data_IF_926550430495
#
_entry.id   IF_926550430495
#
_cell.length_a   1.000
_cell.length_b   1.000
_cell.length_c   1.000
_cell.angle_alpha   90.00
_cell.angle_beta   90.00
_cell.angle_gamma   90.00
#
_symmetry.space_group_name_H-M   'P 1'
#
loop_
_entity.id
_entity.type
_entity.pdbx_description
1 polymer ?
#
# COMPACT_ATOMS: atom_id res chain seq x y z
N UNK A 1 -6.39 -1.10 -25.70
CA UNK A 1 -4.80 -0.79 -25.68
C UNK A 1 -4.69 0.27 -25.09
N UNK A 2 -3.84 0.52 -23.96
CA UNK A 2 -3.28 1.48 -23.08
C UNK A 2 -2.30 2.25 -23.95
N UNK A 3 -2.73 3.80 -24.10
CA UNK A 3 -1.61 4.79 -24.36
C UNK A 3 -0.27 4.42 -23.95
N UNK A 4 0.94 4.32 -25.38
CA UNK A 4 1.95 4.56 -25.04
C UNK A 4 2.86 6.20 -25.05
N UNK A 5 3.65 6.10 -23.97
CA UNK A 5 4.44 7.68 -23.36
C UNK A 5 5.80 7.53 -24.70
N UNK A 6 6.49 7.66 -25.57
CA UNK A 6 7.68 7.74 -25.76
C UNK A 6 8.49 9.35 -25.74
N UNK A 7 7.83 10.33 -25.35
CA UNK A 7 9.14 11.70 -25.19
C UNK A 7 8.50 12.55 -24.13
N UNK A 8 9.58 12.73 -23.66
CA UNK A 8 9.78 14.05 -22.47
C UNK A 8 9.36 15.22 -22.26
N UNK A 9 9.13 15.56 -23.63
CA UNK A 9 8.54 17.20 -24.18
C UNK A 9 7.84 17.18 -25.36
N UNK A 10 6.84 15.85 -25.31
CA UNK A 10 5.70 16.21 -26.22
C UNK A 10 4.44 17.09 -25.43
N UNK A 11 4.43 18.00 -25.73
CA UNK A 11 2.78 19.01 -25.59
C UNK A 11 1.92 18.51 -25.40
N UNK A 12 1.67 17.45 -25.98
CA UNK A 12 0.01 17.16 -25.76
C UNK A 12 0.21 16.11 -24.69
N UNK A 13 1.42 15.37 -24.28
CA UNK A 13 1.26 14.19 -23.74
C UNK A 13 2.02 14.85 -22.44
N UNK A 14 2.14 15.71 -22.19
CA UNK A 14 2.61 17.13 -21.06
C UNK A 14 1.44 17.83 -20.43
N UNK A 15 0.55 18.20 -21.42
CA UNK A 15 -0.80 18.33 -21.18
C UNK A 15 -1.18 17.75 -20.29
N UNK A 16 -1.43 16.59 -20.71
CA UNK A 16 -2.47 15.63 -20.53
C UNK A 16 -1.97 14.64 -19.65
N UNK A 17 -0.85 14.04 -18.98
CA UNK A 17 -0.20 13.24 -18.69
C UNK A 17 1.33 13.37 -18.51
N UNK A 18 1.98 14.22 -17.57
CA UNK A 18 3.19 14.64 -17.71
C UNK A 18 4.03 13.24 -16.82
N UNK A 19 5.09 13.41 -17.07
CA UNK A 19 6.17 12.70 -16.36
C UNK A 19 5.81 12.44 -15.03
N UNK A 20 5.48 13.26 -14.12
CA UNK A 20 5.23 13.21 -12.40
C UNK A 20 3.92 12.71 -12.66
N UNK A 21 2.84 12.56 -12.84
CA UNK A 21 1.76 12.17 -12.81
C UNK A 21 2.13 10.53 -13.32
N UNK A 22 2.48 10.15 -14.02
CA UNK A 22 3.04 9.07 -14.82
C UNK A 22 3.68 8.39 -13.27
N UNK A 23 4.58 8.90 -13.04
CA UNK A 23 5.11 8.83 -11.65
C UNK A 23 4.33 8.39 -10.85
N UNK A 24 3.45 8.77 -10.09
CA UNK A 24 2.14 8.62 -8.91
C UNK A 24 1.51 7.74 -9.70
N UNK A 25 1.13 7.43 -10.89
CA UNK A 25 -0.16 6.90 -10.11
C UNK A 25 -0.15 5.17 -11.01
N UNK A 26 1.27 5.05 -11.28
CA UNK A 26 2.13 3.51 -10.78
C UNK A 26 1.85 2.83 -9.91
N UNK A 27 1.29 1.68 -9.86
CA UNK A 27 1.93 0.85 -8.71
C UNK A 27 2.65 0.23 -8.50
N UNK A 28 3.41 -0.38 -9.66
CA UNK A 28 4.94 -0.56 -9.88
C UNK A 28 5.21 -0.26 -11.25
N UNK A 29 6.83 -0.02 -11.18
CA UNK A 29 7.32 -0.44 -12.64
C UNK A 29 7.86 -1.39 -12.87
N UNK A 30 8.11 -1.50 -14.11
CA UNK A 30 8.97 -2.80 -14.75
C UNK A 30 9.78 -2.36 -16.22
N UNK A 31 10.74 -2.74 -15.81
CA UNK A 31 11.83 -2.44 -17.20
C UNK A 31 12.28 -3.64 -17.43
N UNK A 32 11.73 -3.72 -18.73
CA UNK A 32 12.04 -5.33 -19.46
C UNK A 32 12.03 -5.01 -21.01
N UNK A 33 13.03 -5.12 -21.67
CA UNK A 33 14.31 -5.44 -21.07
C UNK A 33 14.92 -4.32 -20.69
N UNK A 34 16.39 -4.05 -19.48
CA UNK A 34 16.78 -3.34 -19.22
C UNK A 34 18.33 -3.65 -19.75
N UNK A 35 18.62 -2.77 -20.78
CA UNK A 35 20.37 -2.10 -21.36
C UNK A 35 21.26 -2.33 -20.09
N UNK A 36 22.07 -2.35 -20.73
CA UNK A 36 23.87 -2.07 -19.87
C UNK A 36 23.27 0.05 -19.44
N UNK A 37 23.25 0.42 -20.43
CA UNK A 37 23.13 1.93 -20.76
C UNK A 37 21.98 2.30 -19.51
N UNK A 38 21.07 2.01 -19.72
CA UNK A 38 20.02 1.96 -18.97
C UNK A 38 19.90 1.93 -17.42
N UNK A 39 20.87 0.77 -17.16
CA UNK A 39 20.84 0.58 -15.80
C UNK A 39 22.70 1.41 -14.78
N UNK A 40 22.95 1.92 -15.86
CA UNK A 40 24.26 3.09 -15.56
C UNK A 40 23.61 4.22 -15.31
N UNK A 41 22.69 4.60 -15.88
CA UNK A 41 21.76 5.73 -16.00
C UNK A 41 21.16 6.05 -14.75
N UNK A 42 20.23 5.07 -14.39
CA UNK A 42 19.39 4.65 -13.55
C UNK A 42 20.49 4.64 -12.23
N UNK A 43 21.59 3.82 -12.20
CA UNK A 43 22.26 3.82 -10.79
C UNK A 43 23.32 5.31 -10.36
N UNK A 44 23.43 6.36 -11.68
CA UNK A 44 24.30 7.43 -11.28
C UNK A 44 22.54 8.72 -11.61
N UNK A 45 21.63 8.16 -11.53
CA UNK A 45 20.83 9.32 -11.03
C UNK A 45 20.67 10.31 -12.28
N UNK A 46 20.66 9.84 -14.15
CA UNK A 46 20.83 10.36 -15.30
C UNK A 46 19.36 10.30 -15.48
N UNK A 47 18.66 11.41 -16.19
CA UNK A 47 17.09 11.60 -16.67
C UNK A 47 17.33 12.59 -17.73
N UNK A 48 18.11 11.87 -18.70
CA UNK A 48 17.77 12.34 -19.80
C UNK A 48 16.57 11.57 -20.98
N UNK A 49 15.58 11.03 -20.31
CA UNK A 49 14.79 10.78 -21.21
C UNK A 49 13.53 10.03 -20.25
N UNK A 50 11.92 10.29 -20.92
CA UNK A 50 11.01 10.09 -20.24
C UNK A 50 11.15 8.74 -18.94
N UNK A 51 11.67 7.51 -19.46
CA UNK A 51 11.70 6.26 -18.24
C UNK A 51 12.65 6.69 -17.40
N UNK A 52 13.78 7.54 -17.45
CA UNK A 52 14.60 7.66 -16.19
C UNK A 52 13.93 8.57 -15.72
N UNK A 53 13.57 9.44 -16.06
CA UNK A 53 12.98 10.60 -16.00
C UNK A 53 11.83 10.19 -14.16
N UNK A 54 10.77 9.21 -15.16
CA UNK A 54 9.75 8.44 -14.51
C UNK A 54 10.38 8.50 -12.77
N UNK A 55 11.40 7.22 -13.38
CA UNK A 55 12.03 6.51 -12.39
C UNK A 55 12.80 7.42 -10.76
N UNK A 56 13.38 8.51 -11.54
CA UNK A 56 13.41 9.74 -10.21
C UNK A 56 12.31 10.09 -9.74
N UNK A 57 11.47 10.23 -9.99
CA UNK A 57 10.04 10.59 -9.57
C UNK A 57 8.90 9.62 -8.87
N UNK A 58 9.14 8.57 -8.82
CA UNK A 58 8.31 7.53 -8.43
C UNK A 58 8.71 7.30 -7.13
N UNK A 59 7.53 6.62 -6.36
CA UNK A 59 7.64 6.07 -4.82
C UNK A 59 7.24 4.41 -5.03
N UNK A 60 7.11 4.16 -6.83
CA UNK A 60 6.87 2.89 -6.63
C UNK A 60 7.66 1.70 -6.65
N UNK A 61 7.37 0.53 -6.39
CA UNK A 61 8.61 -0.31 -6.47
C UNK A 61 8.93 -0.64 -7.18
N UNK A 62 10.39 -0.73 -8.46
CA UNK A 62 10.88 -1.07 -9.46
C UNK A 62 11.53 -2.09 -9.72
N UNK A 63 11.53 -2.94 -10.71
CA UNK A 63 11.66 -4.18 -10.79
C UNK A 63 12.91 -4.23 -12.45
N UNK A 64 13.81 -4.13 -12.49
CA UNK A 64 14.41 -4.35 -13.64
C UNK A 64 14.97 -5.49 -14.15
N UNK A 65 15.22 -6.02 -15.55
CA UNK A 65 14.68 -7.34 -16.11
C UNK A 65 16.06 -7.12 -16.67
N UNK A 66 17.96 -7.48 -16.55
CA UNK A 66 18.10 -7.08 -17.27
C UNK A 66 18.43 -7.75 -18.62
N UNK A 67 18.79 -7.37 -19.73
CA UNK A 67 19.51 -7.73 -21.11
C UNK A 67 20.62 -7.38 -21.64
N UNK A 68 21.61 -7.78 -21.52
CA UNK A 68 23.01 -7.39 -22.01
C UNK A 68 23.68 -8.42 -22.39
N UNK A 69 24.86 -8.11 -23.02
CA UNK A 69 26.12 -9.39 -23.80
C UNK A 69 26.85 -10.08 -22.07
N UNK A 70 26.81 -11.23 -22.36
CA UNK A 70 27.68 -11.95 -20.87
C UNK A 70 28.70 -10.96 -19.75
N UNK A 71 29.86 -10.51 -21.17
CA UNK A 71 30.61 -9.97 -20.63
C UNK A 71 30.63 -8.28 -20.11
N UNK A 72 29.50 -7.92 -20.74
CA UNK A 72 28.60 -6.68 -20.05
C UNK A 72 28.33 -6.61 -18.41
N UNK A 73 27.65 -8.04 -18.82
CA UNK A 73 26.71 -8.09 -17.12
C UNK A 73 27.98 -8.82 -16.08
N UNK A 74 29.31 -9.07 -16.43
CA UNK A 74 30.15 -10.12 -15.77
C UNK A 74 31.03 -8.69 -15.49
N UNK A 75 31.00 -7.48 -16.10
CA UNK A 75 31.69 -6.51 -15.76
C UNK A 75 31.64 -5.74 -14.58
N UNK A 76 32.43 -5.17 -14.11
CA UNK A 76 32.66 -5.10 -11.98
C UNK A 76 32.01 -3.66 -12.14
N UNK A 77 31.46 -2.77 -13.16
CA UNK A 77 31.31 -1.95 -13.15
C UNK A 77 29.89 -1.92 -12.85
N UNK A 78 29.32 -2.81 -13.99
CA UNK A 78 28.21 -2.98 -14.29
C UNK A 78 27.55 -3.81 -12.82
N UNK A 79 28.65 -4.90 -11.96
CA UNK A 79 28.24 -5.16 -10.65
C UNK A 79 27.90 -3.92 -9.70
N UNK A 80 28.67 -3.30 -9.66
CA UNK A 80 28.62 -2.49 -8.23
C UNK A 80 27.20 -1.57 -8.88
N UNK A 81 26.95 -1.08 -10.05
CA UNK A 81 25.76 -0.27 -10.45
C UNK A 81 24.22 -1.69 -10.09
N UNK A 82 24.30 -2.65 -10.15
CA UNK A 82 23.40 -3.99 -9.70
C UNK A 82 23.63 -3.26 -8.25
N UNK A 83 24.41 -3.45 -7.30
CA UNK A 83 24.40 -3.75 -5.91
C UNK A 83 24.24 -2.13 -5.27
N UNK A 84 24.42 -0.82 -6.02
CA UNK A 84 24.38 -0.01 -5.69
C UNK A 84 22.79 0.52 -5.64
N UNK A 85 21.65 -0.34 -6.61
CA UNK A 85 20.55 0.11 -7.04
C UNK A 85 19.76 -0.84 -5.67
N UNK A 86 20.16 -2.48 -5.98
CA UNK A 86 19.45 -3.30 -5.27
C UNK A 86 19.44 -2.20 -3.77
N UNK A 87 20.75 -1.66 -2.90
CA UNK A 87 20.70 -1.20 -1.83
C UNK A 87 19.65 0.12 -1.81
N UNK A 88 19.53 0.45 -2.63
CA UNK A 88 18.43 1.29 -2.67
C UNK A 88 17.02 1.11 -2.99
N UNK A 89 16.65 -0.25 -2.97
CA UNK A 89 15.53 -0.94 -3.16
C UNK A 89 15.19 -1.18 -4.36
N UNK A 90 15.99 -1.13 -5.79
CA UNK A 90 15.62 -1.62 -6.79
C UNK A 90 15.79 -3.47 -6.77
N UNK A 91 14.81 -3.88 -7.64
CA UNK A 91 14.81 -5.30 -7.52
C UNK A 91 15.35 -5.99 -9.13
N UNK A 92 15.75 -7.13 -9.20
CA UNK A 92 16.42 -7.77 -10.55
C UNK A 92 15.58 -9.31 -10.76
N UNK A 93 15.86 -9.51 -11.72
CA UNK A 93 14.69 -10.36 -12.24
C UNK A 93 15.61 -10.97 -13.51
N UNK A 94 16.37 -12.18 -13.28
CA UNK A 94 17.64 -12.71 -14.42
C UNK A 94 18.37 -11.57 -14.18
N UNK A 95 19.59 -11.71 -15.27
CA UNK A 95 19.85 -11.88 -16.14
C UNK A 95 19.52 -13.64 -16.43
N UNK A 96 18.46 -14.15 -17.24
CA UNK A 96 18.87 -15.78 -17.26
C UNK A 96 19.90 -16.21 -18.49
N UNK A 97 20.93 -17.62 -17.87
CA UNK A 97 21.73 -18.05 -18.48
C UNK A 97 21.11 -18.16 -20.21
N UNK A 98 22.37 -18.43 -21.06
CA UNK A 98 22.54 -18.85 -22.73
C UNK A 98 22.56 -18.71 -23.55
N UNK A 99 22.13 -18.66 -24.61
CA UNK A 99 23.40 -17.91 -25.73
C UNK A 99 22.88 -16.46 -26.14
N UNK A 100 23.23 -15.49 -26.22
CA UNK A 100 23.14 -14.23 -26.29
C UNK A 100 23.14 -14.22 -27.96
N UNK A 101 22.13 -12.88 -28.75
CA UNK A 101 22.56 -12.87 -29.75
C UNK A 101 23.61 -12.37 -30.97
N UNK A 102 25.08 -12.26 -30.08
CA UNK A 102 26.11 -12.35 -30.57
C UNK A 102 26.77 -13.40 -30.18
N UNK A 103 26.37 -14.76 -29.96
CA UNK A 103 26.37 -16.22 -30.22
C UNK A 103 27.47 -16.46 -28.59
N UNK A 104 28.02 -15.71 -27.59
CA UNK A 104 28.31 -15.85 -26.60
C UNK A 104 27.59 -16.49 -25.97
N UNK A 105 27.95 -17.77 -24.98
CA UNK A 105 27.24 -18.11 -23.97
C UNK A 105 27.20 -17.66 -22.44
N UNK A 106 26.56 -17.21 -21.81
CA UNK A 106 26.37 -16.94 -20.48
C UNK A 106 25.02 -16.15 -19.91
N UNK A 107 25.20 -15.50 -19.04
CA UNK A 107 24.25 -14.41 -18.22
C UNK A 107 24.11 -13.67 -18.90
N UNK A 108 22.67 -13.17 -19.74
CA UNK A 108 22.53 -12.40 -21.05
C UNK A 108 21.57 -11.90 -21.20
N UNK A 109 20.70 -13.36 -21.13
CA UNK A 109 19.15 -13.47 -21.59
C UNK A 109 18.11 -12.50 -20.84
N UNK A 110 17.05 -11.91 -21.08
CA UNK A 110 16.35 -11.27 -20.79
C UNK A 110 14.99 -12.72 -19.81
N UNK A 111 14.65 -12.94 -18.82
CA UNK A 111 14.10 -13.86 -18.06
C UNK A 111 12.36 -14.14 -18.96
N UNK A 112 12.12 -15.58 -19.07
CA UNK A 112 11.14 -15.74 -19.28
C UNK A 112 9.79 -15.09 -18.93
N UNK A 113 8.92 -14.75 -19.76
CA UNK A 113 7.80 -13.66 -19.56
C UNK A 113 7.04 -14.04 -17.93
N UNK A 114 6.80 -15.47 -18.16
CA UNK A 114 6.09 -16.12 -17.17
C UNK A 114 6.70 -16.01 -15.69
N UNK A 115 7.93 -16.66 -15.34
CA UNK A 115 8.92 -15.98 -14.50
C UNK A 115 9.25 -14.72 -14.20
N UNK A 116 9.07 -13.99 -15.27
CA UNK A 116 9.05 -12.08 -14.21
C UNK A 116 7.84 -11.66 -13.79
N UNK A 117 6.58 -12.56 -14.65
CA UNK A 117 4.92 -12.23 -13.83
C UNK A 117 5.27 -12.55 -12.43
N UNK A 118 5.51 -13.87 -12.53
CA UNK A 118 5.46 -15.14 -11.01
C UNK A 118 6.03 -14.28 -9.78
N UNK A 119 7.38 -13.72 -10.27
CA UNK A 119 8.16 -12.87 -9.47
C UNK A 119 7.50 -11.82 -8.99
N UNK A 120 6.75 -10.88 -9.55
CA UNK A 120 6.39 -10.08 -9.71
C UNK A 120 4.50 -10.14 -8.35
N UNK A 121 4.01 -10.99 -8.94
CA UNK A 121 2.93 -11.46 -8.28
C UNK A 121 3.22 -11.99 -7.26
N UNK A 122 4.12 -13.21 -7.01
CA UNK A 122 4.16 -13.32 -5.73
C UNK A 122 4.76 -12.51 -4.57
N UNK A 123 5.71 -11.34 -4.72
CA UNK A 123 6.12 -10.47 -4.13
C UNK A 123 4.98 -8.86 -3.90
N UNK A 124 3.88 -9.18 -4.84
CA UNK A 124 2.23 -8.25 -4.40
C UNK A 124 2.06 -9.18 -3.77
N UNK A 125 2.03 -10.45 -3.78
CA UNK A 125 1.15 -11.33 -2.87
C UNK A 125 1.74 -11.12 -1.36
N UNK A 126 3.24 -10.44 -1.34
CA UNK A 126 3.79 -10.27 0.25
C UNK A 126 3.39 -9.35 0.75
N UNK A 127 2.32 -8.30 0.48
CA UNK A 127 1.50 -7.91 1.34
C UNK A 127 1.02 -9.06 2.56
N UNK A 128 2.15 -9.34 3.20
CA UNK A 128 1.50 -10.45 4.39
C UNK A 128 0.23 -10.17 4.81
N UNK A 129 -0.55 -11.69 4.24
CA UNK A 129 -1.53 -11.66 4.59
C UNK A 129 -1.73 -11.80 6.49
N UNK A 130 -1.98 -11.27 7.38
CA UNK A 130 -1.66 -11.32 8.61
C UNK A 130 -3.25 -11.92 8.81
N UNK A 131 -2.61 -13.67 8.75
CA UNK A 131 -3.23 -14.45 9.44
C UNK A 131 -3.83 -14.22 10.57
N UNK A 132 -5.02 -13.77 10.73
CA UNK A 132 -5.55 -13.09 12.01
C UNK A 132 -6.56 -14.28 12.32
N UNK A 133 -6.65 -15.37 12.04
CA UNK A 133 -7.62 -16.06 12.38
C UNK A 133 -7.23 -16.31 13.58
N UNK A 134 -8.60 -16.86 14.26
CA UNK A 134 -8.72 -16.77 15.85
C UNK A 134 -7.96 -16.00 17.03
N UNK A 135 -7.97 -14.61 15.91
CA UNK A 135 -7.52 -13.61 17.00
C UNK A 135 -8.80 -13.12 17.56
N UNK A 136 -9.25 -12.21 18.27
CA UNK A 136 -10.27 -11.41 18.79
C UNK A 136 -9.77 -10.33 18.81
N UNK A 137 -10.57 -9.34 18.27
CA UNK A 137 -10.20 -7.48 17.83
C UNK A 137 -11.43 -7.18 18.05
N UNK A 138 -11.43 -6.41 19.40
CA UNK A 138 -12.38 -4.59 20.14
C UNK A 138 -11.55 -3.43 19.03
N UNK A 139 -12.50 -3.08 18.55
CA UNK A 139 -12.96 -1.54 17.65
C UNK A 139 -13.74 -0.53 17.93
N UNK A 140 -13.58 0.43 19.11
CA UNK A 140 -14.42 1.73 18.87
C UNK A 140 -14.47 2.58 17.86
N UNK A 141 -15.32 3.12 17.79
CA UNK A 141 -15.83 4.02 16.37
C UNK A 141 -16.84 4.89 16.86
N UNK A 142 -17.16 6.00 16.12
CA UNK A 142 -18.10 6.93 16.14
C UNK A 142 -18.21 8.05 16.84
N UNK A 143 -19.02 8.80 17.51
CA UNK A 143 -18.97 9.88 18.56
C UNK A 143 -19.75 9.10 19.55
N UNK A 144 -19.60 9.91 21.01
CA UNK A 144 -20.23 9.42 22.03
C UNK A 144 -21.26 10.96 21.84
N UNK A 145 -22.67 10.64 22.63
CA UNK A 145 -23.03 11.31 23.16
C UNK A 145 -23.95 11.79 24.15
N UNK A 146 -23.30 13.01 24.82
CA UNK A 146 -24.12 12.92 26.25
C UNK A 146 -25.26 14.22 26.56
N UNK A 147 -26.34 13.66 27.04
CA UNK A 147 -27.09 14.00 26.69
C UNK A 147 -26.76 15.75 27.86
N UNK A 148 -27.44 16.60 27.50
CA UNK A 148 -27.80 17.84 28.33
C UNK A 148 -29.00 17.92 28.99
N UNK A 149 -30.36 17.58 28.36
CA UNK A 149 -31.89 17.54 28.48
C UNK A 149 -32.48 16.85 27.53
N UNK A 150 -33.64 16.31 27.36
CA UNK A 150 -33.87 15.85 26.10
C UNK A 150 -34.14 16.03 25.15
N UNK A 151 -33.71 17.36 24.92
CA UNK A 151 -33.34 17.91 23.66
C UNK A 151 -32.01 18.23 22.82
N UNK A 152 -31.26 18.61 23.84
CA UNK A 152 -29.53 18.70 23.82
C UNK A 152 -28.64 17.56 24.04
N UNK A 153 -28.00 18.15 23.51
CA UNK A 153 -26.40 17.08 23.70
C UNK A 153 -24.97 17.69 23.33
N UNK A 154 -23.65 16.85 23.99
CA UNK A 154 -22.94 17.31 23.48
C UNK A 154 -22.15 16.01 23.06
N UNK A 155 -21.44 16.05 21.80
CA UNK A 155 -20.98 15.02 20.95
C UNK A 155 -19.92 15.62 20.07
N UNK A 156 -19.13 15.05 19.50
CA UNK A 156 -18.10 15.14 18.67
C UNK A 156 -18.74 15.02 16.80
N UNK A 157 -18.04 16.00 16.06
CA UNK A 157 -18.11 15.56 14.51
C UNK A 157 -17.62 14.47 13.79
N UNK A 158 -17.94 13.22 14.69
CA UNK A 158 -17.06 11.59 14.37
C UNK A 158 -17.69 11.25 13.18
N UNK A 159 -17.62 10.55 11.70
CA UNK A 159 -18.24 9.70 10.70
C UNK A 159 -18.30 8.15 11.31
N UNK A 160 -17.25 8.15 12.30
CA UNK A 160 -17.07 6.84 12.33
C UNK A 160 -16.29 5.79 11.31
N UNK A 161 -16.16 6.29 10.29
CA UNK A 161 -15.82 6.34 9.21
C UNK A 161 -14.04 5.08 9.21
N UNK A 162 -13.50 5.64 9.93
CA UNK A 162 -12.26 5.34 10.29
C UNK A 162 -12.00 4.07 10.75
N UNK A 163 -12.40 3.96 12.28
CA UNK A 163 -13.14 2.85 12.67
C UNK A 163 -13.64 1.70 11.65
N UNK A 164 -14.79 1.67 11.77
CA UNK A 164 -15.35 0.68 10.32
C UNK A 164 -14.47 0.22 9.26
N UNK A 165 -14.05 1.07 8.46
CA UNK A 165 -12.69 0.68 7.60
C UNK A 165 -11.14 -0.38 8.39
N UNK A 166 -11.26 0.04 9.40
CA UNK A 166 -10.48 -0.68 10.18
C UNK A 166 -10.63 -2.21 10.83
N UNK A 167 -12.04 -2.07 11.08
CA UNK A 167 -13.09 -3.59 11.68
C UNK A 167 -13.20 -4.37 10.19
N UNK A 168 -13.65 -3.80 9.33
CA UNK A 168 -13.42 -4.21 8.25
C UNK A 168 -12.69 -5.15 7.71
N UNK A 169 -11.23 -4.14 7.65
CA UNK A 169 -9.65 -4.67 7.37
C UNK A 169 -9.26 -5.81 8.28
N UNK A 170 -9.58 -5.37 9.48
CA UNK A 170 -9.49 -7.11 10.79
C UNK A 170 -10.03 -8.49 10.43
N UNK A 171 -11.17 -8.19 9.81
CA UNK A 171 -12.70 -9.16 9.33
C UNK A 171 -12.26 -10.07 7.90
N UNK A 172 -11.63 -9.04 7.24
CA UNK A 172 -11.03 -9.80 5.83
C UNK A 172 -9.62 -10.26 5.90
N UNK A 173 -8.95 -10.01 7.26
CA UNK A 173 -7.56 -10.82 7.36
C UNK A 173 -8.37 -12.51 8.28
N UNK A 174 -9.31 -12.57 8.44
CA UNK A 174 -9.88 -13.51 9.47
C UNK A 174 -10.05 -13.49 11.05
N UNK A 175 -10.16 -12.11 11.62
CA UNK A 175 -10.07 -11.60 13.08
C UNK A 175 -11.85 -12.21 13.34
N UNK A 176 -11.92 -12.61 14.41
CA UNK A 176 -13.33 -12.16 15.51
C UNK A 176 -13.39 -10.50 15.82
N UNK A 177 -14.19 -10.32 15.09
CA UNK A 177 -14.15 -8.41 15.10
C UNK A 177 -15.17 -7.94 15.91
N UNK A 178 -14.95 -7.06 17.01
CA UNK A 178 -16.39 -6.28 17.65
C UNK A 178 -15.97 -4.87 17.49
N UNK A 179 -17.07 -4.35 17.03
CA UNK A 179 -17.19 -3.24 16.78
C UNK A 179 -17.96 -2.51 17.74
N UNK A 180 -17.52 -1.62 19.06
CA UNK A 180 -18.41 -0.85 19.38
C UNK A 180 -18.58 0.18 18.51
N UNK A 181 -19.79 1.00 18.43
CA UNK A 181 -20.02 2.05 18.03
C UNK A 181 -21.18 3.28 18.25
N UNK A 182 -20.55 4.82 18.49
CA UNK A 182 -21.28 5.44 18.82
C UNK A 182 -21.82 5.72 17.51
N UNK A 183 -23.07 6.72 17.76
CA UNK A 183 -24.03 6.76 16.41
C UNK A 183 -23.64 7.32 15.16
N UNK A 184 -24.01 6.48 14.13
CA UNK A 184 -23.27 6.73 12.74
C UNK A 184 -24.28 6.34 11.72
N UNK A 185 -24.07 6.99 10.95
CA UNK A 185 -25.14 6.71 9.42
C UNK A 185 -24.43 5.97 8.63
N UNK A 186 -23.32 5.45 8.92
CA UNK A 186 -22.52 4.12 7.49
C UNK A 186 -22.97 2.48 7.93
N UNK A 187 -23.03 1.78 7.50
CA UNK A 187 -23.53 0.77 7.22
C UNK A 187 -22.25 -0.12 7.86
N UNK A 188 -22.69 -0.97 8.90
CA UNK A 188 -21.74 -1.98 9.63
C UNK A 188 -21.17 -2.81 7.99
N UNK A 189 -19.53 -2.84 8.39
CA UNK A 189 -19.16 -4.34 7.73
C UNK A 189 -20.16 -6.01 7.69
N UNK A 190 -19.51 -6.21 6.90
CA UNK A 190 -19.75 -7.71 6.58
C UNK A 190 -18.97 -8.79 7.67
N UNK A 191 -19.78 -9.37 8.61
CA UNK A 191 -18.54 -9.95 9.76
C UNK A 191 -17.93 -9.69 10.66
N UNK A 192 -18.55 -8.48 11.29
CA UNK A 192 -18.22 -8.09 12.16
C UNK A 192 -19.34 -7.87 13.23
N UNK A 193 -19.16 -7.80 14.54
CA UNK A 193 -19.82 -7.98 15.60
C UNK A 193 -20.34 -7.17 16.15
N UNK A 194 -21.07 -5.90 15.52
CA UNK A 194 -21.28 -4.65 16.06
C UNK A 194 -22.28 -4.30 17.43
N UNK A 195 -22.14 -3.45 18.38
CA UNK A 195 -22.41 -3.15 19.09
C UNK A 195 -22.35 -1.59 19.16
N UNK A 196 -23.70 -1.28 19.45
CA UNK A 196 -23.76 0.23 20.16
C UNK A 196 -24.09 1.15 20.97
N UNK A 197 -22.96 1.94 21.17
CA UNK A 197 -23.26 2.62 22.21
C UNK A 197 -23.04 3.93 22.04
N UNK A 198 -24.01 4.55 23.11
CA UNK A 198 -24.16 6.45 22.44
C UNK A 198 -23.56 7.17 23.94
N UNK A 199 -23.04 6.35 24.70
CA UNK A 199 -22.50 7.19 25.77
C UNK A 199 -21.24 6.57 25.84
N UNK A 200 -20.15 7.30 26.54
CA UNK A 200 -18.84 6.95 26.61
C UNK A 200 -19.13 5.94 27.77
N UNK A 201 -19.85 6.06 29.00
CA UNK A 201 -19.93 5.29 29.89
C UNK A 201 -20.50 3.77 29.50
N UNK A 202 -21.78 3.82 28.43
CA UNK A 202 -22.10 2.59 27.72
C UNK A 202 -20.69 2.23 27.12
N UNK A 203 -20.62 2.95 26.40
CA UNK A 203 -18.98 2.35 25.57
C UNK A 203 -18.04 1.67 26.27
N UNK A 204 -17.56 2.03 27.45
CA UNK A 204 -16.76 1.36 28.07
C UNK A 204 -17.81 0.28 28.77
N UNK A 205 -18.65 0.30 29.20
CA UNK A 205 -19.24 -0.73 30.07
C UNK A 205 -19.19 -2.51 28.64
N UNK A 206 -19.29 -1.94 27.31
CA UNK A 206 -19.39 -2.68 26.69
C UNK A 206 -18.25 -3.51 26.12
N UNK A 207 -17.07 -2.80 26.39
CA UNK A 207 -15.36 -2.93 25.47
C UNK A 207 -14.83 -3.59 27.03
N UNK A 208 -15.45 -3.17 28.14
CA UNK A 208 -15.21 -4.38 29.52
C UNK A 208 -15.72 -5.71 29.60
N UNK A 209 -16.73 -5.87 28.92
CA UNK A 209 -17.58 -6.91 28.82
C UNK A 209 -16.94 -7.70 27.59
N UNK A 210 -16.05 -7.20 26.83
CA UNK A 210 -15.42 -8.39 25.47
C UNK A 210 -14.25 -8.46 25.68
N UNK A 211 -13.48 -8.03 27.12
CA UNK A 211 -12.63 -8.71 27.51
C UNK A 211 -12.53 -10.08 27.64
N UNK A 212 -11.50 -10.85 27.31
CA UNK A 212 -9.90 -10.49 27.15
C UNK A 212 -9.97 -10.32 25.33
N UNK A 213 -9.33 -9.84 24.77
CA UNK A 213 -8.43 -9.40 23.43
C UNK A 213 -7.65 -9.40 23.07
N UNK A 214 -7.51 -9.94 21.84
CA UNK A 214 -5.78 -9.92 21.53
C UNK A 214 -5.04 -9.00 20.95
N UNK A 215 -5.99 -7.76 20.45
CA UNK A 215 -5.76 -6.71 19.51
C UNK A 215 -7.29 -5.36 20.16
N UNK A 216 -7.14 -4.10 20.26
CA UNK A 216 -7.82 -3.49 20.81
C UNK A 216 -7.24 -2.35 20.24
N UNK A 217 -8.28 -1.05 19.32
CA UNK A 217 -8.00 -0.10 18.76
C UNK A 217 -8.99 0.91 18.82
N UNK A 218 -8.89 2.22 19.77
CA UNK A 218 -9.44 2.74 20.44
C UNK A 218 -9.46 3.91 19.09
N UNK A 219 -10.70 4.44 18.07
CA UNK A 219 -10.83 5.05 17.29
C UNK A 219 -11.84 6.32 17.42
N UNK A 220 -12.93 5.90 18.46
CA UNK A 220 -14.31 6.78 19.18
C UNK A 220 -13.29 8.29 19.60
N UNK A 221 -14.61 9.14 19.22
CA UNK A 221 -14.30 10.38 19.65
C UNK A 221 -15.16 10.53 20.22
N UNK A 222 -14.78 9.94 21.75
CA UNK A 222 -15.62 10.36 23.09
C UNK A 222 -15.32 11.33 23.26
N UNK A 223 -16.48 12.06 23.69
CA UNK A 223 -17.07 13.22 24.66
C UNK A 223 -16.19 13.36 25.93
N UNK A 224 -15.27 14.69 25.78
CA UNK A 224 -14.89 15.01 27.44
C UNK A 224 -15.68 15.82 28.54
N UNK A 225 -16.82 15.50 28.00
CA UNK A 225 -17.70 16.38 29.05
C UNK A 225 -18.90 15.83 28.83
N UNK A 226 -19.19 15.57 30.37
CA UNK A 226 -20.68 15.49 30.54
C UNK A 226 -21.54 16.24 31.63
N UNK A 227 -22.80 16.23 31.86
CA UNK A 227 -23.52 16.99 33.05
C UNK A 227 -23.87 16.56 33.33
N UNK A 228 -23.51 16.45 34.96
CA UNK A 228 -23.53 15.99 36.20
C UNK A 228 -24.96 15.65 36.57
N UNK A 229 -26.23 16.33 36.17
CA UNK A 229 -27.25 16.48 36.61
C UNK A 229 -28.01 16.97 35.25
N UNK A 230 -28.66 16.24 34.74
CA UNK A 230 -29.65 16.28 33.62
C UNK A 230 -31.42 17.12 34.06
N UNK A 231 -31.76 17.72 33.80
CA UNK A 231 -32.72 18.70 34.39
C UNK A 231 -33.88 18.20 33.69
N UNK A 232 -35.09 17.58 33.73
CA UNK A 232 -36.09 17.66 32.85
C UNK A 232 -36.57 18.53 32.18
#
# INVERSE_FOLDING_TARGET
EEKCYFDLFNLTDESEMGHIKLARIADLILIAPASANFISKVANGISDDLATTIILATKAPIYICPAMNPSMWSNDIMKNNVQSLEYRGFQFIGPDEGLSACGEFGYSRLSETSNIIDFITKKSDKKKVLDLKNKKVLVTAGPTVEAIDEVRYISNHSSGKQGYLIAEEFAKHGAEVVLVSGPVSIKPPSNVNLFNASTADVMLEICLKCLPVDIAVFVAAVADWKVEKQYP
#
